data_IF_301369053915
#
_entry.id   IF_301369053915
#
_cell.length_a   1.000
_cell.length_b   1.000
_cell.length_c   1.000
_cell.angle_alpha   90.00
_cell.angle_beta   90.00
_cell.angle_gamma   90.00
#
_symmetry.space_group_name_H-M   'P 1'
#
loop_
_entity.id
_entity.type
_entity.pdbx_description
1 polymer ?
#
# COMPACT_ATOMS: atom_id res chain seq x y z
N UNK A 1 11.26 -44.08 -7.89
CA UNK A 1 12.83 -43.70 -7.23
C UNK A 1 13.18 -42.30 -7.46
N UNK A 2 12.61 -41.76 -8.70
CA UNK A 2 12.96 -40.59 -9.49
C UNK A 2 12.27 -39.58 -8.55
N UNK A 3 11.18 -39.74 -8.11
CA UNK A 3 10.71 -38.51 -7.44
C UNK A 3 11.13 -37.77 -5.88
N UNK A 4 12.26 -38.34 -5.50
CA UNK A 4 12.95 -37.70 -4.27
C UNK A 4 14.02 -36.83 -4.78
N UNK A 5 14.45 -37.18 -5.66
CA UNK A 5 16.13 -36.61 -6.51
C UNK A 5 15.55 -34.93 -6.92
N UNK A 6 14.66 -34.96 -8.00
CA UNK A 6 13.89 -33.58 -8.03
C UNK A 6 13.63 -33.12 -6.95
N UNK A 7 12.87 -33.46 -6.33
CA UNK A 7 12.32 -32.57 -4.41
C UNK A 7 13.68 -31.63 -3.80
N UNK A 8 14.69 -32.45 -3.55
CA UNK A 8 15.74 -31.94 -3.20
C UNK A 8 16.46 -30.90 -4.34
N UNK A 9 16.56 -31.15 -5.43
CA UNK A 9 17.24 -29.79 -6.21
C UNK A 9 16.24 -28.53 -6.24
N UNK A 10 14.78 -28.81 -5.71
CA UNK A 10 14.09 -27.60 -5.71
C UNK A 10 14.25 -27.08 -4.74
N UNK A 11 14.11 -27.85 -3.37
CA UNK A 11 14.50 -27.05 -1.79
C UNK A 11 15.60 -26.60 -1.93
N UNK A 12 16.87 -26.86 -2.65
CA UNK A 12 18.33 -26.53 -3.07
C UNK A 12 18.57 -25.10 -3.60
N UNK A 13 17.72 -25.15 -4.54
CA UNK A 13 17.26 -23.87 -5.53
C UNK A 13 16.28 -23.11 -4.98
N UNK A 14 15.20 -22.89 -4.19
CA UNK A 14 14.25 -22.22 -3.54
C UNK A 14 15.28 -21.55 -2.21
N UNK A 15 15.88 -22.26 -1.53
CA UNK A 15 16.83 -22.06 -0.79
C UNK A 15 18.01 -20.32 -0.99
N UNK A 16 18.68 -20.60 -2.39
CA UNK A 16 19.54 -20.05 -2.91
C UNK A 16 19.10 -19.23 -3.44
N UNK A 17 17.82 -19.11 -3.94
CA UNK A 17 16.77 -17.89 -4.04
C UNK A 17 16.53 -17.33 -2.78
N UNK A 18 15.95 -17.95 -1.78
CA UNK A 18 16.03 -16.84 -0.52
C UNK A 18 16.69 -16.28 0.11
N UNK A 19 18.06 -17.01 0.08
CA UNK A 19 19.40 -16.05 0.76
C UNK A 19 19.61 -14.96 -0.33
N UNK A 20 19.41 -14.98 -2.25
CA UNK A 20 19.41 -13.85 -2.55
C UNK A 20 18.39 -12.67 -2.34
N UNK A 21 17.24 -13.06 -2.24
CA UNK A 21 16.13 -11.72 -1.20
C UNK A 21 16.67 -11.34 -0.40
N UNK A 22 17.07 -12.29 0.81
CA UNK A 22 17.63 -11.47 2.14
C UNK A 22 18.26 -10.98 1.90
N UNK A 23 18.97 -10.47 0.75
CA UNK A 23 20.42 -9.75 0.97
C UNK A 23 19.66 -8.45 0.40
N UNK A 24 18.57 -8.65 -0.84
CA UNK A 24 18.41 -7.37 -1.06
C UNK A 24 17.76 -6.49 0.04
N UNK A 25 16.31 -7.56 0.86
CA UNK A 25 15.74 -6.92 1.73
C UNK A 25 17.11 -6.29 2.52
N UNK A 26 17.92 -6.48 3.41
CA UNK A 26 18.42 -5.90 3.87
C UNK A 26 19.22 -4.78 3.04
N UNK A 27 19.31 -4.82 2.01
CA UNK A 27 20.11 -2.98 1.14
C UNK A 27 19.01 -2.43 1.63
N UNK A 28 17.43 -2.90 1.09
CA UNK A 28 16.24 -1.93 1.39
C UNK A 28 16.32 -1.68 2.64
N UNK A 29 16.40 -2.21 3.73
CA UNK A 29 15.98 -2.49 4.87
C UNK A 29 17.02 -0.74 5.78
N UNK A 30 18.23 -1.11 4.85
CA UNK A 30 19.34 -0.14 5.24
C UNK A 30 18.86 1.10 4.47
N UNK A 31 18.45 1.61 3.67
CA UNK A 31 18.03 2.68 2.76
C UNK A 31 17.08 3.40 3.29
N UNK A 32 15.49 2.60 3.97
CA UNK A 32 14.77 3.22 4.51
C UNK A 32 15.10 3.01 6.24
N UNK A 33 15.71 2.51 6.51
CA UNK A 33 16.27 2.26 7.90
C UNK A 33 15.36 1.53 9.13
N UNK A 34 14.37 0.78 8.37
CA UNK A 34 13.82 -0.21 9.01
C UNK A 34 13.21 -1.58 8.35
N UNK A 35 13.23 -2.37 8.79
CA UNK A 35 13.32 -3.70 8.34
C UNK A 35 12.14 -3.80 7.15
N UNK A 36 12.55 -4.50 6.03
CA UNK A 36 11.81 -4.64 4.80
C UNK A 36 10.35 -5.20 4.93
N UNK A 37 9.53 -4.41 4.85
CA UNK A 37 8.07 -4.68 4.45
C UNK A 37 7.15 -4.39 3.48
N UNK A 38 6.14 -4.56 3.10
CA UNK A 38 5.14 -3.67 2.12
C UNK A 38 4.56 -2.44 3.16
N UNK A 39 4.61 -2.80 4.55
CA UNK A 39 3.84 -1.72 5.39
C UNK A 39 5.77 -0.62 5.35
N UNK A 40 6.31 -1.02 5.93
CA UNK A 40 7.69 0.31 6.39
C UNK A 40 8.11 0.90 4.37
N UNK A 41 8.34 0.11 3.63
CA UNK A 41 8.79 0.70 2.28
C UNK A 41 7.66 1.25 1.88
N UNK A 42 6.22 1.35 1.54
CA UNK A 42 5.09 1.94 1.48
C UNK A 42 5.12 3.26 1.90
N UNK A 43 5.22 3.26 3.19
CA UNK A 43 4.90 4.64 4.30
C UNK A 43 6.24 5.58 3.80
N UNK A 44 7.89 4.49 3.75
CA UNK A 44 8.74 5.71 3.16
C UNK A 44 8.53 6.17 1.97
N UNK A 45 8.25 5.82 0.71
CA UNK A 45 8.28 6.05 -0.35
C UNK A 45 6.81 7.38 -0.03
N UNK A 46 5.64 6.64 0.52
CA UNK A 46 5.16 7.85 0.46
C UNK A 46 5.20 8.98 1.61
N UNK A 47 5.84 9.05 1.91
CA UNK A 47 6.78 10.19 2.74
C UNK A 47 7.36 11.02 1.88
N UNK A 48 8.46 10.23 0.96
CA UNK A 48 9.02 11.71 0.53
C UNK A 48 8.33 11.89 -0.98
N UNK A 49 7.48 11.09 -1.45
CA UNK A 49 6.39 11.32 -2.45
C UNK A 49 5.33 12.78 -2.44
N UNK A 50 4.64 12.29 -1.28
CA UNK A 50 3.60 12.86 -1.13
C UNK A 50 3.76 13.76 0.44
N UNK A 51 4.55 14.22 0.52
CA UNK A 51 5.38 15.27 1.78
C UNK A 51 4.78 14.64 3.30
N UNK A 52 4.83 13.34 3.46
CA UNK A 52 4.25 12.92 4.62
C UNK A 52 5.38 12.87 5.84
N UNK A 53 4.99 13.92 6.88
CA UNK A 53 5.79 13.83 7.88
C UNK A 53 5.46 12.37 8.68
N UNK A 54 6.38 11.32 8.90
CA UNK A 54 5.71 9.61 9.75
C UNK A 54 6.26 10.27 11.23
N UNK A 55 5.15 9.54 11.99
CA UNK A 55 5.25 9.28 13.20
C UNK A 55 6.25 8.10 13.56
N UNK A 56 6.59 8.80 14.60
CA UNK A 56 8.05 8.05 15.27
C UNK A 56 7.82 7.09 16.06
N UNK A 57 6.60 6.87 16.10
CA UNK A 57 6.20 5.56 17.06
C UNK A 57 5.16 5.28 16.32
N UNK A 58 4.66 3.92 16.54
CA UNK A 58 3.26 3.11 16.48
C UNK A 58 2.43 3.12 17.42
N UNK A 59 2.31 4.73 18.76
CA UNK A 59 2.16 4.61 19.66
C UNK A 59 0.26 4.80 19.00
N UNK A 60 -0.01 5.72 17.79
CA UNK A 60 -1.17 5.93 17.78
C UNK A 60 -1.34 4.81 16.28
N UNK A 61 -2.27 3.56 17.32
CA UNK A 61 -2.41 2.82 16.21
C UNK A 61 -2.91 2.49 14.87
N UNK A 62 -3.53 3.84 14.25
CA UNK A 62 -4.52 4.28 12.98
C UNK A 62 -3.84 5.55 12.22
N UNK A 63 -2.73 5.81 12.65
CA UNK A 63 -2.49 6.88 11.84
C UNK A 63 -0.70 6.60 11.95
N UNK A 64 -0.12 6.80 10.66
CA UNK A 64 1.19 6.78 10.29
C UNK A 64 2.11 7.71 9.79
N UNK A 65 1.15 8.86 9.73
CA UNK A 65 2.07 10.17 9.53
C UNK A 65 0.92 11.45 9.22
N UNK A 66 1.33 12.71 9.08
CA UNK A 66 0.75 13.86 8.53
C UNK A 66 1.28 14.50 7.64
N UNK A 67 0.75 14.82 6.55
CA UNK A 67 0.57 15.59 5.36
C UNK A 67 0.80 17.19 5.85
N UNK A 68 2.51 17.56 5.29
CA UNK A 68 2.88 18.49 5.68
C UNK A 68 2.74 19.97 4.88
N UNK A 69 2.13 19.91 3.96
CA UNK A 69 2.47 20.66 3.26
C UNK A 69 0.86 20.46 2.03
N UNK A 70 0.16 21.66 1.23
CA UNK A 70 -0.98 21.90 0.39
C UNK A 70 -2.10 21.85 1.20
N UNK A 71 -3.08 21.46 0.11
CA UNK A 71 -4.63 21.69 0.81
C UNK A 71 -4.73 20.34 1.84
N UNK A 72 -3.88 19.38 2.16
CA UNK A 72 -4.21 18.53 3.05
C UNK A 72 -2.92 18.71 4.40
N UNK A 73 -2.41 19.77 4.15
CA UNK A 73 -1.56 20.53 5.49
C UNK A 73 -2.40 19.23 6.97
N UNK A 74 -1.22 19.55 7.81
CA UNK A 74 -1.99 18.73 9.09
C UNK A 74 -3.38 17.86 9.31
N UNK A 75 -3.50 17.21 8.05
CA UNK A 75 -4.88 16.01 8.01
C UNK A 75 -3.79 14.58 8.49
N UNK A 76 -3.92 13.87 9.14
CA UNK A 76 -3.90 11.89 9.36
C UNK A 76 -3.68 11.38 8.34
N UNK A 77 -2.91 10.33 8.27
CA UNK A 77 -3.12 9.44 6.92
C UNK A 77 -2.34 8.53 7.55
N UNK A 78 -3.00 7.42 6.87
CA UNK A 78 -2.35 5.61 6.82
C UNK A 78 -1.82 5.44 5.48
N UNK A 79 -0.69 4.84 5.62
CA UNK A 79 -0.43 4.68 4.23
C UNK A 79 -0.71 3.26 3.94
N UNK A 80 -0.93 2.58 2.74
CA UNK A 80 -1.01 0.83 2.84
C UNK A 80 -0.18 0.47 1.53
N UNK A 81 0.60 -0.06 0.83
CA UNK A 81 0.97 -0.91 0.04
C UNK A 81 0.77 -2.15 -0.07
N UNK A 82 -0.29 -2.78 -1.37
CA UNK A 82 -0.58 -3.75 -1.80
C UNK A 82 -0.07 -4.10 -2.92
N UNK A 83 0.75 -5.14 -3.03
CA UNK A 83 1.26 -5.52 -4.38
C UNK A 83 0.68 -6.21 -5.07
N UNK A 84 -0.87 -6.32 -4.71
CA UNK A 84 -1.86 -6.19 -5.89
C UNK A 84 -2.93 -5.92 -5.22
N UNK A 85 -4.27 -5.60 -5.81
CA UNK A 85 -5.39 -4.63 -6.01
C UNK A 85 -6.58 -5.54 -5.64
N UNK A 86 -6.42 -6.24 -4.83
CA UNK A 86 -7.83 -7.27 -4.71
C UNK A 86 -9.38 -6.47 -4.25
N UNK A 87 -9.43 -5.16 -4.34
CA UNK A 87 -10.36 -4.83 -3.52
C UNK A 87 -10.91 -4.66 -2.45
N UNK A 88 -9.92 -4.61 -1.06
CA UNK A 88 -10.01 -4.92 0.14
C UNK A 88 -9.39 -3.92 0.47
N UNK A 89 -9.54 -3.40 2.10
CA UNK A 89 -8.39 -2.27 2.54
C UNK A 89 -9.05 -2.66 3.79
N UNK A 90 -7.64 -2.80 4.49
CA UNK A 90 -7.63 -2.84 5.84
C UNK A 90 -7.70 -1.61 6.57
N UNK A 91 -9.15 -1.45 7.54
CA UNK A 91 -9.69 -0.56 7.72
C UNK A 91 -9.69 -0.35 9.49
N UNK A 92 -9.92 0.82 9.95
CA UNK A 92 -10.17 1.09 11.42
C UNK A 92 -11.20 1.87 11.69
N UNK A 93 -11.44 1.90 12.60
CA UNK A 93 -12.65 3.03 13.23
C UNK A 93 -12.11 4.05 13.99
N UNK A 94 -10.70 4.11 13.76
CA UNK A 94 -10.43 5.82 14.23
C UNK A 94 -11.02 6.75 13.77
N UNK A 95 -11.38 7.03 14.71
CA UNK A 95 -12.30 8.72 14.36
C UNK A 95 -11.44 9.84 14.11
N UNK A 96 -10.20 10.29 14.69
CA UNK A 96 -9.00 10.69 14.48
C UNK A 96 -8.37 10.57 13.13
N UNK A 97 -8.29 9.99 12.59
CA UNK A 97 -8.11 9.41 11.15
C UNK A 97 -8.56 10.04 10.02
N UNK A 98 -7.95 10.83 9.31
CA UNK A 98 -8.51 11.48 8.36
C UNK A 98 -8.58 10.38 6.67
N UNK A 99 -7.47 10.56 6.30
CA UNK A 99 -7.10 9.40 5.08
C UNK A 99 -6.57 8.50 5.53
N UNK A 100 -6.85 7.65 4.17
CA UNK A 100 -6.28 6.73 3.91
C UNK A 100 -5.72 7.05 2.60
N UNK A 101 -4.21 6.75 2.06
CA UNK A 101 -3.48 6.40 1.02
C UNK A 101 -3.22 5.20 0.87
N UNK A 102 -3.40 4.88 -0.37
CA UNK A 102 -3.01 3.36 -0.63
C UNK A 102 -2.48 3.51 -2.38
N UNK A 103 -1.28 2.87 -1.84
CA UNK A 103 -0.54 2.33 -2.88
C UNK A 103 -0.63 1.16 -3.32
N UNK A 104 -0.83 0.57 -4.45
CA UNK A 104 -1.75 -1.10 -5.27
C UNK A 104 -0.64 -1.18 -6.59
N UNK A 105 -0.11 -2.46 -6.73
CA UNK A 105 -0.09 -3.24 -7.97
C UNK A 105 -1.05 -3.68 -8.33
N UNK A 106 -0.71 -4.53 -9.81
CA UNK A 106 -1.47 -4.99 -10.33
C UNK A 106 -3.38 -5.02 -9.95
N UNK A 107 -3.88 -4.43 -10.57
CA UNK A 107 -5.82 -4.78 -9.99
C UNK A 107 -6.02 -6.41 -10.74
N UNK A 108 -6.66 -7.17 -9.23
CA UNK A 108 -6.43 -8.64 -9.68
C UNK A 108 -7.50 -8.93 -8.49
N UNK A 109 -8.79 -10.34 -9.06
CA UNK A 109 -9.20 -10.45 -8.36
C UNK A 109 -8.55 -11.01 -6.77
N UNK A 110 -9.49 -11.39 -5.57
CA UNK A 110 -8.80 -12.13 -4.64
C UNK A 110 -8.54 -13.66 -4.73
N UNK A 111 -9.50 -14.08 -5.51
CA UNK A 111 -9.21 -15.37 -6.27
C UNK A 111 -8.04 -16.14 -7.27
N UNK A 112 -7.20 -15.27 -7.83
CA UNK A 112 -6.74 -15.01 -9.09
C UNK A 112 -5.10 -15.59 -8.19
N UNK A 113 -5.14 -16.62 -8.32
CA UNK A 113 -3.61 -17.02 -7.56
C UNK A 113 -2.95 -17.13 -8.88
N UNK A 114 -2.98 -17.17 -9.91
CA UNK A 114 -1.85 -16.45 -11.00
C UNK A 114 -0.83 -15.43 -10.98
N UNK A 115 -1.68 -14.35 -10.55
CA UNK A 115 -1.37 -12.98 -10.38
C UNK A 115 -0.31 -12.57 -9.76
N UNK A 116 1.26 -11.98 -9.94
CA UNK A 116 2.17 -12.38 -9.06
C UNK A 116 2.11 -10.97 -8.50
N UNK A 117 2.53 -11.12 -6.73
CA UNK A 117 2.68 -9.89 -6.06
C UNK A 117 3.81 -9.06 -6.58
N UNK A 118 4.33 -8.30 -7.11
CA UNK A 118 5.03 -7.76 -7.44
C UNK A 118 5.62 -6.54 -6.58
N UNK A 119 6.69 -5.99 -6.27
CA UNK A 119 7.14 -5.11 -5.66
C UNK A 119 7.09 -3.84 -6.89
N UNK A 120 5.71 -3.43 -7.38
CA UNK A 120 5.49 -1.76 -8.18
C UNK A 120 4.54 -1.47 -7.41
N UNK A 121 4.12 -0.07 -8.12
CA UNK A 121 3.07 1.13 -8.00
C UNK A 121 2.50 0.94 -9.20
N UNK A 122 1.13 0.39 -9.21
CA UNK A 122 0.60 0.70 -10.44
C UNK A 122 -0.53 1.91 -10.21
N UNK A 123 -1.06 2.26 -9.74
CA UNK A 123 -2.24 2.91 -8.96
C UNK A 123 -2.08 3.86 -7.63
N UNK A 124 -2.69 4.90 -7.27
CA UNK A 124 -2.74 5.31 -6.04
C UNK A 124 -4.18 6.13 -5.74
N UNK A 125 -4.29 5.73 -4.60
CA UNK A 125 -6.08 6.15 -4.46
C UNK A 125 -5.81 7.00 -2.75
N UNK A 126 -6.70 7.79 -2.72
CA UNK A 126 -6.66 8.52 -1.51
C UNK A 126 -8.08 8.55 -0.95
N UNK A 127 -8.30 7.77 0.11
CA UNK A 127 -9.87 7.60 0.64
C UNK A 127 -9.75 8.50 1.57
N UNK A 128 -11.02 9.47 1.95
CA UNK A 128 -11.86 9.73 3.29
C UNK A 128 -11.51 8.79 4.14
N UNK A 129 -11.37 8.92 5.08
CA UNK A 129 -11.82 7.56 6.14
C UNK A 129 -12.72 7.69 6.57
N UNK A 130 -13.23 9.05 7.21
CA UNK A 130 -14.42 9.02 7.95
C UNK A 130 -15.78 9.36 6.81
N UNK A 131 -15.67 9.45 5.32
CA UNK A 131 -16.78 8.92 4.31
C UNK A 131 -16.85 7.56 4.22
N UNK A 132 -15.50 6.57 3.77
CA UNK A 132 -15.38 5.35 3.84
C UNK A 132 -16.41 4.46 4.73
N UNK A 133 -15.97 4.53 6.26
CA UNK A 133 -16.25 4.14 6.77
C UNK A 133 -17.61 4.51 7.22
N UNK A 134 -18.27 5.62 6.82
CA UNK A 134 -19.74 6.11 6.78
C UNK A 134 -20.39 4.75 5.65
N UNK A 135 -20.19 5.08 4.36
CA UNK A 135 -20.76 3.91 3.03
C UNK A 135 -20.59 2.68 4.17
N UNK A 136 -19.81 2.32 4.38
CA UNK A 136 -19.89 0.91 4.65
C UNK A 136 -20.90 0.96 5.83
N UNK A 137 -20.77 1.19 7.06
CA UNK A 137 -21.90 1.29 7.85
C UNK A 137 -23.15 1.41 7.62
N UNK A 138 -23.51 2.17 6.44
CA UNK A 138 -24.74 2.70 5.99
C UNK A 138 -25.38 1.28 5.14
N UNK A 139 -24.32 0.49 4.90
CA UNK A 139 -24.31 -1.53 4.55
C UNK A 139 -24.24 -2.19 5.28
N UNK A 140 -24.58 -1.98 6.38
CA UNK A 140 -24.40 -3.15 7.65
C UNK A 140 -23.00 -4.39 7.94
N UNK A 141 -21.71 -3.33 6.90
CA UNK A 141 -20.91 -4.17 6.60
C UNK A 141 -19.95 -3.85 7.63
N UNK A 142 -19.37 -4.96 8.74
CA UNK A 142 -18.28 -4.50 9.55
C UNK A 142 -17.19 -4.62 8.87
N UNK A 143 -16.32 -3.20 9.64
CA UNK A 143 -14.84 -3.03 9.61
C UNK A 143 -14.34 -3.99 10.20
N UNK A 144 -13.43 -4.14 9.61
CA UNK A 144 -11.99 -5.13 9.85
C UNK A 144 -10.92 -4.99 8.88
N UNK A 145 -10.15 -5.87 9.42
CA UNK A 145 -8.77 -6.30 8.38
C UNK A 145 -9.05 -6.70 7.33
N UNK A 146 -8.95 -6.07 6.03
CA UNK A 146 -9.80 -7.00 5.20
C UNK A 146 -11.42 -6.62 4.10
N UNK A 147 -11.32 -5.46 4.53
CA UNK A 147 -12.78 -4.60 4.55
C UNK A 147 -12.90 -5.04 3.00
N UNK A 148 -14.23 -5.40 2.49
CA UNK A 148 -14.43 -4.93 0.63
C UNK A 148 -14.76 -3.89 0.63
N UNK A 149 -14.15 -2.98 -0.50
CA UNK A 149 -14.69 -1.82 -1.21
C UNK A 149 -14.90 -2.00 -2.00
N UNK A 150 -16.41 -1.08 -2.83
CA UNK A 150 -16.95 -1.40 -3.95
C UNK A 150 -15.99 -0.46 -5.17
N UNK A 151 -15.40 -0.58 -6.29
CA UNK A 151 -15.26 -0.56 -7.47
C UNK A 151 -15.39 0.83 -7.26
N UNK A 152 -16.29 1.65 -7.49
CA UNK A 152 -17.00 3.01 -7.51
C UNK A 152 -16.18 3.85 -6.84
N UNK A 153 -15.98 3.33 -5.30
CA UNK A 153 -15.14 3.93 -4.36
C UNK A 153 -13.67 3.86 -4.52
N UNK A 154 -13.48 2.70 -5.13
CA UNK A 154 -11.49 2.94 -5.96
C UNK A 154 -11.58 3.79 -6.65
N UNK A 155 -12.53 3.47 -7.54
CA UNK A 155 -12.45 4.97 -8.58
C UNK A 155 -12.72 6.14 -8.14
N UNK A 156 -13.42 6.87 -7.71
CA UNK A 156 -13.64 7.69 -6.94
C UNK A 156 -12.00 8.40 -6.51
N UNK A 157 -11.63 7.71 -5.24
CA UNK A 157 -10.37 7.75 -4.75
C UNK A 157 -9.16 7.65 -5.44
N UNK A 158 -9.48 7.73 -6.60
CA UNK A 158 -8.16 7.49 -7.25
C UNK A 158 -7.46 8.17 -7.45
N UNK A 159 -5.91 9.05 -7.55
CA UNK A 159 -5.49 9.79 -7.65
C UNK A 159 -4.08 9.63 -8.67
N UNK A 160 -3.82 8.57 -8.74
CA UNK A 160 -3.13 8.31 -10.04
C UNK A 160 -3.17 6.59 -10.43
N UNK A 161 -3.14 5.94 -11.80
CA UNK A 161 -2.50 7.57 -13.02
C UNK A 161 -3.29 8.06 -13.39
N UNK A 162 -4.94 7.90 -13.12
CA UNK A 162 -5.66 8.80 -14.05
C UNK A 162 -6.18 10.01 -12.00
N UNK A 163 -6.25 10.88 -12.52
CA UNK A 163 -6.99 11.50 -11.35
C UNK A 163 -8.20 12.05 -11.35
N UNK A 164 -9.42 11.03 -10.73
CA UNK A 164 -10.30 11.16 -9.87
C UNK A 164 -10.98 11.75 -9.30
N UNK A 165 -9.49 11.76 -8.00
CA UNK A 165 -9.91 12.45 -6.91
C UNK A 165 -9.46 13.92 -6.55
N UNK A 166 -9.72 15.30 -6.71
CA UNK A 166 -9.28 16.43 -6.52
C UNK A 166 -8.71 17.00 -5.49
N UNK A 167 -8.49 16.01 -4.15
CA UNK A 167 -8.40 16.61 -3.00
C UNK A 167 -6.87 16.64 -2.79
N UNK A 168 -6.29 15.91 -4.03
CA UNK A 168 -4.82 15.66 -3.99
C UNK A 168 -4.35 15.74 -5.78
N UNK A 169 -4.63 16.77 -5.86
CA UNK A 169 -3.79 17.13 -7.08
C UNK A 169 -2.42 16.54 -7.45
N UNK A 170 -1.67 15.86 -8.24
CA UNK A 170 -0.17 15.57 -7.92
C UNK A 170 0.56 16.40 -8.70
N UNK A 171 1.10 17.07 -8.71
CA UNK A 171 2.83 17.90 -9.07
C UNK A 171 3.51 16.76 -10.19
N UNK A 172 3.89 17.43 -11.37
CA UNK A 172 4.51 16.15 -12.35
C UNK A 172 5.66 15.75 -11.82
N UNK A 173 6.70 16.21 -10.94
CA UNK A 173 7.47 15.83 -9.78
C UNK A 173 6.56 14.52 -9.78
N UNK A 174 5.52 14.41 -8.38
CA UNK A 174 4.89 13.63 -7.91
C UNK A 174 4.89 12.29 -8.21
N UNK A 175 4.17 12.53 -10.31
CA UNK A 175 3.64 11.66 -11.40
C UNK A 175 5.59 10.79 -11.36
N UNK A 176 5.76 11.58 -11.91
CA UNK A 176 7.59 10.81 -12.00
C UNK A 176 7.83 10.28 -11.30
N UNK A 177 7.55 10.42 -9.58
CA UNK A 177 8.88 9.38 -8.85
C UNK A 177 7.76 8.79 -8.79
N UNK A 178 6.60 8.50 -8.66
CA UNK A 178 5.68 7.31 -9.07
C UNK A 178 5.55 6.60 -9.63
N UNK A 179 6.09 7.03 -10.91
CA UNK A 179 6.42 5.98 -12.67
C UNK A 179 7.61 5.38 -12.35
N UNK A 180 8.97 6.10 -11.20
CA UNK A 180 9.60 5.12 -11.16
C UNK A 180 9.48 3.66 -10.45
N UNK A 181 8.34 3.23 -10.20
CA UNK A 181 7.68 2.17 -9.71
C UNK A 181 7.18 1.22 -10.02
N UNK A 182 6.87 2.11 -11.50
CA UNK A 182 5.94 0.82 -12.34
C UNK A 182 6.93 0.30 -12.71
N UNK A 183 6.64 -1.38 -13.33
CA UNK A 183 7.55 -2.09 -13.88
C UNK A 183 7.33 -2.34 -15.24
#
# INVERSE_FOLDING_TARGET
WHAGLMDATDLAELAALLRQRNIIDQQIGRLINRPMTAGHAGEWIASRIFDIELEPSAVAKAIDGRFRTGALAGKSVNVKWYLKREGLLDMTEAVELDYYLVLTGPKASARDVRTVRLWRIDAAYLFDAQQLLAAHRARGVKVSVASGVREALWLAAEIYPTVRNPALPLSHEQRHLLALFNG
#
